data_IF_052423477931
#
_entry.id   IF_052423477931
#
_cell.length_a   1.000
_cell.length_b   1.000
_cell.length_c   1.000
_cell.angle_alpha   90.00
_cell.angle_beta   90.00
_cell.angle_gamma   90.00
#
_symmetry.space_group_name_H-M   'P 1'
#
loop_
_entity.id
_entity.type
_entity.pdbx_description
1 polymer ?
#
# COMPACT_ATOMS: atom_id res chain seq x y z
N UNK A 1 -41.51 7.28 -9.72
CA UNK A 1 -40.84 7.93 -11.04
C UNK A 1 -40.04 8.94 -10.08
N UNK A 2 -38.73 9.00 -10.35
CA UNK A 2 -37.81 9.99 -9.92
C UNK A 2 -37.90 11.02 -10.88
N UNK A 3 -38.16 12.20 -10.66
CA UNK A 3 -38.66 13.26 -11.49
C UNK A 3 -37.17 13.89 -11.96
N UNK A 4 -36.83 14.64 -12.86
CA UNK A 4 -35.81 15.44 -13.48
C UNK A 4 -35.29 16.71 -12.39
N UNK A 5 -36.18 16.89 -12.41
CA UNK A 5 -35.32 17.75 -10.99
C UNK A 5 -34.32 17.13 -9.81
N UNK A 6 -34.27 16.07 -9.38
CA UNK A 6 -33.26 15.66 -8.49
C UNK A 6 -31.80 15.85 -8.83
N UNK A 7 -31.96 15.43 -10.61
CA UNK A 7 -30.47 15.81 -11.17
C UNK A 7 -30.05 17.46 -11.16
N UNK A 8 -30.60 18.43 -11.07
CA UNK A 8 -30.30 19.52 -10.71
C UNK A 8 -29.89 20.03 -9.45
N UNK A 9 -30.27 18.93 -7.89
CA UNK A 9 -29.72 19.12 -6.85
C UNK A 9 -28.48 18.39 -7.12
N UNK A 10 -28.37 17.39 -7.56
CA UNK A 10 -26.86 16.74 -7.49
C UNK A 10 -26.04 17.52 -8.42
N UNK A 11 -26.30 18.06 -9.91
CA UNK A 11 -25.27 19.79 -10.58
C UNK A 11 -25.27 20.38 -9.73
N UNK A 12 -25.92 20.72 -8.28
CA UNK A 12 -25.72 22.15 -7.70
C UNK A 12 -24.67 21.80 -6.29
N UNK A 13 -25.09 19.92 -5.92
CA UNK A 13 -23.72 19.94 -5.23
C UNK A 13 -22.80 19.66 -5.34
N UNK A 14 -22.81 19.42 -6.99
CA UNK A 14 -21.46 19.08 -7.49
C UNK A 14 -20.35 20.24 -7.36
N UNK A 15 -21.35 21.69 -7.84
CA UNK A 15 -20.25 22.79 -7.64
C UNK A 15 -19.97 23.06 -6.49
N UNK A 16 -20.14 22.66 -5.37
CA UNK A 16 -19.98 23.20 -3.98
C UNK A 16 -18.79 21.76 -3.93
N UNK A 17 -18.57 21.24 -4.35
CA UNK A 17 -16.88 20.21 -4.68
C UNK A 17 -16.25 20.89 -5.34
N UNK A 18 -15.25 21.74 -4.27
CA UNK A 18 -13.96 21.92 -5.01
C UNK A 18 -13.11 21.44 -5.59
N UNK A 19 -13.30 20.92 -7.08
CA UNK A 19 -12.30 20.25 -7.84
C UNK A 19 -11.34 20.81 -7.97
N UNK A 20 -10.71 21.74 -7.48
CA UNK A 20 -9.44 22.54 -7.50
C UNK A 20 -8.53 21.53 -6.59
N UNK A 21 -9.04 21.70 -5.37
CA UNK A 21 -8.91 21.32 -3.76
C UNK A 21 -8.78 19.33 -4.27
N UNK A 22 -9.71 18.72 -4.81
CA UNK A 22 -9.80 17.38 -5.25
C UNK A 22 -8.07 17.03 -6.49
N UNK A 23 -8.62 18.39 -7.26
CA UNK A 23 -6.77 18.13 -8.11
C UNK A 23 -5.47 18.06 -7.48
N UNK A 24 -5.96 19.17 -6.43
CA UNK A 24 -4.34 19.29 -5.42
C UNK A 24 -4.71 17.81 -5.21
N UNK A 25 -5.68 16.75 -4.19
CA UNK A 25 -4.99 16.27 -3.32
C UNK A 25 -4.24 14.49 -4.57
N UNK A 26 -5.28 14.61 -5.44
CA UNK A 26 -4.99 13.89 -6.37
C UNK A 26 -3.52 13.75 -7.03
N UNK A 27 -3.10 14.89 -7.26
CA UNK A 27 -1.76 14.89 -7.71
C UNK A 27 -0.51 15.16 -7.01
N UNK A 28 -1.00 15.25 -5.29
CA UNK A 28 0.31 14.87 -4.65
C UNK A 28 1.35 14.06 -4.65
N UNK A 29 2.18 14.51 -4.60
CA UNK A 29 3.58 13.81 -4.65
C UNK A 29 3.69 12.19 -3.44
N UNK A 30 3.89 10.92 -3.80
CA UNK A 30 3.52 10.12 -3.49
C UNK A 30 4.94 9.34 -3.81
N UNK A 31 5.23 7.64 -2.79
CA UNK A 31 6.44 7.40 -2.40
C UNK A 31 6.30 6.41 -1.67
N UNK A 32 5.94 4.82 -2.06
CA UNK A 32 5.88 3.94 -1.17
C UNK A 32 7.84 2.96 -1.41
N UNK A 33 8.16 3.38 -0.82
CA UNK A 33 9.47 1.95 -0.38
C UNK A 33 8.92 0.79 0.06
N UNK A 34 9.07 -0.31 -0.80
CA UNK A 34 9.04 -1.69 -0.59
C UNK A 34 10.52 -2.34 -0.06
N UNK A 35 10.79 -2.38 0.89
CA UNK A 35 11.78 -3.61 1.23
C UNK A 35 12.10 -4.82 1.35
N UNK A 36 12.28 -6.05 1.00
CA UNK A 36 12.66 -7.35 1.43
C UNK A 36 13.05 -8.10 0.42
N UNK A 37 12.61 -9.47 0.00
CA UNK A 37 13.20 -10.12 -0.56
C UNK A 37 12.61 -9.96 -1.91
N UNK A 38 13.50 -10.59 -3.18
CA UNK A 38 13.07 -10.31 -4.28
C UNK A 38 12.16 -10.94 -4.98
N UNK A 39 11.47 -12.14 -4.61
CA UNK A 39 10.20 -13.01 -4.60
C UNK A 39 9.12 -12.15 -4.11
N UNK A 40 8.96 -11.49 -3.26
CA UNK A 40 8.01 -11.11 -2.09
C UNK A 40 8.09 -9.58 -2.71
N UNK A 41 9.00 -8.90 -3.44
CA UNK A 41 8.90 -7.20 -3.97
C UNK A 41 8.13 -7.51 -5.14
N UNK A 42 8.14 -8.44 -6.09
CA UNK A 42 7.72 -8.59 -7.27
C UNK A 42 6.11 -8.84 -7.02
N UNK A 43 5.63 -9.87 -5.81
CA UNK A 43 4.41 -10.05 -5.78
C UNK A 43 3.61 -9.25 -5.43
N UNK A 44 4.64 -8.53 -4.32
CA UNK A 44 3.73 -6.77 -4.05
C UNK A 44 3.57 -5.49 -5.24
N UNK A 45 4.50 -5.51 -5.38
CA UNK A 45 4.60 -4.47 -6.87
C UNK A 45 3.12 -4.93 -7.92
N UNK A 46 3.08 -6.08 -8.29
CA UNK A 46 2.26 -6.27 -8.76
C UNK A 46 0.57 -6.47 -8.14
N UNK A 47 0.67 -7.18 -7.39
CA UNK A 47 -0.37 -6.35 -7.05
C UNK A 47 -1.05 -5.50 -6.12
N UNK A 48 0.14 -4.33 -5.98
CA UNK A 48 -0.42 -2.91 -6.23
C UNK A 48 -0.27 -2.30 -8.20
N UNK A 49 0.01 -2.64 -8.62
CA UNK A 49 0.25 -2.24 -10.09
C UNK A 49 -0.70 -2.49 -10.69
N UNK A 50 -1.88 -3.96 -10.96
CA UNK A 50 -2.78 -4.43 -11.12
C UNK A 50 -4.05 -4.13 -10.85
N UNK A 51 -4.92 -4.00 -11.93
CA UNK A 51 -6.49 -3.84 -11.48
C UNK A 51 -7.50 -4.13 -12.52
N UNK A 52 -8.32 -4.93 -12.79
CA UNK A 52 -9.25 -4.72 -13.48
C UNK A 52 -9.76 -3.71 -13.93
N UNK A 53 -9.71 -2.33 -13.79
CA UNK A 53 -10.06 -1.27 -13.85
C UNK A 53 -9.59 -0.80 -15.86
N UNK A 54 -10.94 -0.11 -16.20
CA UNK A 54 -10.61 0.67 -17.59
C UNK A 54 -9.11 1.54 -17.55
N UNK A 55 -8.97 2.30 -16.31
CA UNK A 55 -8.52 3.80 -16.31
C UNK A 55 -6.75 2.90 -16.58
N UNK A 56 -5.80 3.31 -16.86
CA UNK A 56 -3.93 3.47 -16.57
C UNK A 56 -4.03 3.91 -15.52
N UNK A 57 -2.83 3.49 -15.12
CA UNK A 57 -2.19 4.33 -13.85
C UNK A 57 -1.52 5.96 -14.09
N UNK A 58 -1.54 6.89 -13.44
CA UNK A 58 -1.70 7.83 -13.65
C UNK A 58 -0.28 8.27 -13.35
N UNK A 59 0.46 8.84 -13.85
CA UNK A 59 2.12 9.63 -14.04
C UNK A 59 2.71 7.65 -13.83
N UNK A 60 4.38 8.46 -13.02
CA UNK A 60 5.20 7.86 -12.66
C UNK A 60 4.90 6.24 -11.40
N UNK A 61 5.40 5.20 -11.70
CA UNK A 61 4.97 4.61 -10.28
C UNK A 61 5.64 5.08 -9.08
N UNK A 62 4.70 5.18 -8.22
CA UNK A 62 5.11 5.90 -6.44
C UNK A 62 6.13 4.74 -6.22
N UNK A 63 6.04 3.30 -6.46
CA UNK A 63 6.88 2.54 -5.83
C UNK A 63 8.15 2.31 -5.86
N UNK A 64 9.12 2.43 -4.91
CA UNK A 64 10.84 2.13 -4.73
C UNK A 64 10.68 0.70 -4.40
N UNK A 65 10.92 -0.45 -4.95
CA UNK A 65 11.44 -1.38 -4.63
C UNK A 65 13.10 -1.54 -3.93
N UNK A 66 13.30 -2.08 -2.78
CA UNK A 66 14.75 -2.51 -2.39
C UNK A 66 14.76 -4.15 -2.05
N UNK A 67 16.03 -4.49 -2.46
CA UNK A 67 16.27 -5.83 -1.84
C UNK A 67 16.31 -5.49 -0.31
N UNK A 68 16.80 -6.62 0.72
CA UNK A 68 16.74 -6.23 1.59
C UNK A 68 18.24 -6.45 2.07
N UNK A 69 19.08 -6.97 1.38
CA UNK A 69 20.52 -7.29 1.46
C UNK A 69 21.47 -5.34 1.11
N UNK A 70 20.20 -5.03 0.45
CA UNK A 70 20.98 -3.33 -0.33
C UNK A 70 20.41 -2.63 0.51
N UNK A 71 19.28 -2.62 1.41
CA UNK A 71 18.75 -1.79 2.57
C UNK A 71 19.79 -1.13 3.31
N UNK A 72 19.60 0.16 2.94
CA UNK A 72 20.52 1.21 3.85
C UNK A 72 20.02 2.14 4.44
N UNK A 73 19.57 2.89 5.11
CA UNK A 73 18.66 3.84 5.83
C UNK A 73 19.54 5.16 4.58
N UNK A 74 18.70 5.27 3.37
CA UNK A 74 18.86 6.25 2.33
C UNK A 74 18.09 7.30 2.35
N UNK A 75 18.15 8.31 1.52
CA UNK A 75 17.07 9.63 1.91
C UNK A 75 16.06 9.33 1.48
N UNK A 76 15.64 8.29 0.67
CA UNK A 76 14.29 7.64 -0.52
C UNK A 76 13.77 7.12 0.64
N UNK A 77 14.11 6.29 1.67
CA UNK A 77 13.49 5.80 2.32
C UNK A 77 13.49 6.54 3.89
N UNK A 78 13.81 7.48 4.41
CA UNK A 78 13.57 8.35 5.06
C UNK A 78 12.24 9.44 4.59
N UNK A 79 12.66 9.63 3.11
CA UNK A 79 11.20 10.39 2.70
C UNK A 79 9.64 9.61 2.09
N UNK A 80 9.92 8.51 2.15
CA UNK A 80 9.06 7.68 2.37
C UNK A 80 7.39 8.21 2.91
N UNK A 81 6.72 8.15 2.35
CA UNK A 81 5.16 8.41 2.67
C UNK A 81 4.77 6.69 3.62
N UNK A 82 5.20 6.15 2.96
CA UNK A 82 5.14 4.52 3.54
C UNK A 82 5.77 3.62 3.52
N UNK A 83 6.78 2.41 4.29
CA UNK A 83 7.66 1.74 4.26
C UNK A 83 6.74 0.02 4.24
N UNK A 84 7.11 -0.49 3.21
CA UNK A 84 6.42 -1.79 3.55
C UNK A 84 7.77 -2.95 3.65
N UNK A 85 7.52 -3.62 4.63
CA UNK A 85 8.49 -4.68 4.92
C UNK A 85 7.86 -5.99 3.86
N UNK A 86 8.66 -6.44 2.74
CA UNK A 86 8.03 -7.80 2.56
C UNK A 86 9.01 -9.00 2.72
N UNK A 87 8.17 -9.73 4.00
CA UNK A 87 8.88 -10.98 4.31
C UNK A 87 8.35 -12.53 3.35
N UNK A 88 9.08 -12.94 2.59
CA UNK A 88 8.94 -13.92 1.96
C UNK A 88 8.74 -15.68 3.61
N UNK A 89 7.80 -15.83 4.26
CA UNK A 89 7.76 -16.63 5.05
C UNK A 89 8.14 -18.32 5.06
N UNK A 90 8.53 -18.62 3.50
CA UNK A 90 9.09 -19.66 3.14
C UNK A 90 10.74 -19.86 3.08
N UNK A 91 11.24 -18.46 3.77
CA UNK A 91 12.93 -18.29 4.09
C UNK A 91 12.62 -18.06 5.38
N UNK A 92 14.16 -18.30 6.22
CA UNK A 92 14.10 -18.03 7.86
C UNK A 92 15.05 -16.68 7.24
N UNK A 93 14.67 -15.69 8.24
CA UNK A 93 15.28 -14.50 8.49
C UNK A 93 17.19 -14.64 8.76
N UNK A 94 17.72 -14.27 7.79
CA UNK A 94 18.84 -14.46 8.48
C UNK A 94 19.37 -12.98 9.42
N UNK A 95 20.64 -13.37 10.48
CA UNK A 95 20.55 -12.22 11.19
C UNK A 95 20.85 -10.97 10.93
N UNK A 96 21.89 -10.68 9.52
CA UNK A 96 21.72 -9.62 8.55
C UNK A 96 20.33 -8.73 7.89
N UNK A 97 19.44 -9.65 7.44
CA UNK A 97 18.19 -9.45 7.48
C UNK A 97 17.35 -9.08 8.67
N UNK A 98 17.03 -10.06 9.52
CA UNK A 98 16.74 -9.32 10.90
C UNK A 98 17.47 -7.73 11.76
N UNK A 99 18.65 -8.07 11.34
CA UNK A 99 19.41 -6.33 11.86
C UNK A 99 18.65 -5.32 10.84
N UNK A 100 18.51 -5.39 9.68
CA UNK A 100 18.72 -4.52 8.57
C UNK A 100 16.74 -3.84 8.45
N UNK A 101 16.18 -4.84 8.90
CA UNK A 101 14.61 -4.45 9.10
C UNK A 101 14.42 -3.61 11.11
N UNK A 102 15.08 -4.43 11.41
CA UNK A 102 15.09 -3.54 13.13
C UNK A 102 16.09 -1.79 12.80
N UNK A 103 16.96 -1.54 12.05
CA UNK A 103 17.59 -0.59 11.50
C UNK A 103 16.18 0.42 10.74
N UNK A 104 14.99 -0.21 10.22
CA UNK A 104 14.12 0.54 9.25
C UNK A 104 13.11 0.86 9.95
N UNK A 105 12.77 -0.15 11.32
CA UNK A 105 11.69 -0.25 12.13
C UNK A 105 12.11 1.06 13.34
N UNK A 106 13.20 1.65 13.47
CA UNK A 106 13.59 3.11 13.90
C UNK A 106 13.69 4.35 13.06
N UNK A 107 13.04 3.80 11.77
CA UNK A 107 12.79 5.21 11.09
C UNK A 107 11.07 5.74 11.45
N UNK A 108 11.01 7.32 11.97
CA UNK A 108 9.70 7.61 12.10
C UNK A 108 8.88 7.80 10.85
N UNK A 109 8.69 6.84 10.63
CA UNK A 109 7.87 6.34 9.14
C UNK A 109 6.79 5.94 9.44
N UNK A 110 5.72 6.07 8.66
CA UNK A 110 4.80 4.85 8.91
C UNK A 110 4.80 3.90 7.70
N UNK A 111 4.41 2.33 8.69
CA UNK A 111 5.32 0.91 8.10
C UNK A 111 4.12 0.27 8.35
N UNK A 112 4.32 -0.89 7.21
CA UNK A 112 3.73 -1.91 6.79
C UNK A 112 4.45 -3.05 6.81
N UNK A 113 3.84 -4.23 7.56
CA UNK A 113 4.92 -5.60 7.21
C UNK A 113 4.24 -6.82 6.81
N UNK A 114 4.53 -6.89 5.43
CA UNK A 114 3.47 -7.99 5.01
C UNK A 114 4.00 -9.34 4.85
N UNK A 115 3.78 -10.47 5.23
CA UNK A 115 4.20 -11.64 5.52
C UNK A 115 3.75 -12.69 4.23
N UNK A 116 4.74 -12.85 3.12
CA UNK A 116 4.23 -13.59 1.69
C UNK A 116 4.56 -15.19 1.96
N UNK A 117 3.88 -15.68 1.73
CA UNK A 117 4.00 -17.08 1.60
C UNK A 117 3.15 -18.41 2.71
N UNK A 118 3.10 -19.69 2.77
CA UNK A 118 3.05 -20.07 3.62
C UNK A 118 4.09 -20.31 4.77
N UNK A 119 3.84 -20.41 6.22
CA UNK A 119 4.76 -20.67 7.10
C UNK A 119 5.42 -21.77 6.67
N UNK A 120 6.92 -21.91 6.56
CA UNK A 120 7.64 -22.56 6.55
C UNK A 120 7.84 -23.34 7.69
N UNK A 121 8.23 -24.67 7.35
CA UNK A 121 8.93 -25.72 8.71
C UNK A 121 9.62 -24.94 9.39
N UNK A 122 10.35 -23.98 9.06
CA UNK A 122 11.90 -23.62 9.92
C UNK A 122 11.05 -21.92 10.17
N UNK A 123 9.87 -21.58 10.78
CA UNK A 123 9.89 -20.72 11.07
C UNK A 123 10.65 -19.67 11.69
N UNK A 124 11.43 -18.48 11.86
CA UNK A 124 12.53 -18.06 12.63
C UNK A 124 11.25 -17.27 13.99
N UNK A 125 12.47 -17.56 14.88
CA UNK A 125 11.98 -16.58 16.00
C UNK A 125 10.79 -15.81 15.76
N UNK A 126 10.06 -15.54 16.79
CA UNK A 126 8.77 -15.12 16.70
C UNK A 126 9.47 -13.85 16.28
N UNK A 127 8.43 -12.84 15.70
CA UNK A 127 8.27 -11.27 15.42
C UNK A 127 8.35 -10.54 16.58
N UNK A 128 8.76 -9.32 16.87
CA UNK A 128 8.48 -8.54 17.80
C UNK A 128 6.81 -7.87 18.13
N UNK A 129 5.99 -8.32 19.06
CA UNK A 129 5.08 -7.79 18.77
C UNK A 129 4.48 -6.07 18.27
N UNK A 130 5.23 -5.63 18.30
CA UNK A 130 5.31 -4.19 17.85
C UNK A 130 5.15 -4.65 16.05
N UNK A 131 5.86 -5.37 15.82
CA UNK A 131 6.10 -5.62 14.33
C UNK A 131 5.08 -6.55 13.74
N UNK A 132 4.31 -7.49 14.46
CA UNK A 132 3.24 -8.33 14.70
C UNK A 132 1.81 -7.55 14.48
N UNK A 133 1.74 -6.43 15.54
CA UNK A 133 0.31 -5.82 15.34
C UNK A 133 0.68 -4.78 14.18
N UNK A 134 1.42 -5.15 13.43
CA UNK A 134 1.94 -4.32 12.27
C UNK A 134 1.74 -5.25 10.77
N UNK A 135 1.78 -6.20 10.96
CA UNK A 135 1.85 -7.81 9.96
C UNK A 135 0.80 -8.09 9.46
N UNK A 136 0.24 -8.34 8.00
CA UNK A 136 -0.71 -9.13 7.54
C UNK A 136 0.04 -10.21 6.81
N UNK A 137 -0.66 -11.37 6.41
CA UNK A 137 -0.29 -12.42 6.20
C UNK A 137 -0.58 -12.79 5.01
N UNK A 138 -0.13 -12.65 3.35
CA UNK A 138 -0.50 -13.21 2.49
C UNK A 138 -0.14 -14.63 2.14
N UNK A 139 -1.07 -15.74 2.76
CA UNK A 139 -0.23 -17.13 2.16
C UNK A 139 -0.05 -17.36 0.90
N UNK A 140 -1.45 -16.78 -0.22
CA UNK A 140 -1.30 -16.81 -1.68
C UNK A 140 -1.09 -15.34 -1.98
N UNK A 141 -0.25 -14.89 -2.78
CA UNK A 141 -0.45 -13.69 -3.44
C UNK A 141 -1.14 -13.99 -4.65
N UNK A 142 -1.45 -14.81 -5.08
CA UNK A 142 -2.20 -15.48 -6.04
C UNK A 142 -3.91 -15.16 -5.66
N UNK A 143 -4.30 -15.29 -4.71
CA UNK A 143 -5.32 -15.38 -3.97
C UNK A 143 -6.54 -14.37 -5.01
N UNK A 144 -7.61 -14.07 -4.65
CA UNK A 144 -8.15 -13.34 -5.30
C UNK A 144 -8.93 -12.09 -4.31
N UNK A 145 -8.44 -12.38 -2.98
CA UNK A 145 -8.63 -11.39 -1.89
C UNK A 145 -7.39 -10.56 -1.68
N UNK A 146 -6.04 -11.40 -2.64
CA UNK A 146 -4.53 -10.69 -1.86
C UNK A 146 -4.70 -8.78 -2.11
N UNK A 147 -5.32 -8.80 -3.17
CA UNK A 147 -4.86 -7.37 -3.71
C UNK A 147 -5.29 -6.69 -2.64
N UNK A 148 -6.92 -7.00 -2.69
CA UNK A 148 -8.09 -6.41 -1.40
C UNK A 148 -6.89 -6.10 -0.33
N UNK A 149 -6.87 -7.25 0.18
CA UNK A 149 -6.12 -7.28 1.90
C UNK A 149 -4.92 -6.34 1.86
N UNK A 150 -4.08 -6.24 0.56
CA UNK A 150 -2.96 -5.13 0.81
C UNK A 150 -2.96 -4.39 0.42
N UNK A 151 -3.87 -3.57 -0.11
CA UNK A 151 -4.75 -2.42 -0.48
C UNK A 151 -5.10 -1.52 0.51
N UNK A 152 -6.30 -2.54 1.75
CA UNK A 152 -6.51 -1.80 2.99
C UNK A 152 -5.36 -2.03 3.93
N UNK A 153 -4.17 -2.59 3.79
CA UNK A 153 -3.36 -2.43 4.69
C UNK A 153 -2.52 -1.01 4.18
N UNK A 154 -2.36 -1.00 3.43
CA UNK A 154 -1.68 0.72 2.63
C UNK A 154 -2.58 1.78 2.75
N UNK A 155 -4.02 1.15 2.48
CA UNK A 155 -5.12 2.70 2.72
C UNK A 155 -4.97 3.43 4.80
N UNK A 156 -4.54 2.10 5.23
CA UNK A 156 -4.95 2.05 6.68
C UNK A 156 -3.56 2.95 7.40
N UNK A 157 -2.11 2.13 6.57
CA UNK A 157 -1.31 2.93 7.40
C UNK A 157 -0.65 4.15 6.55
N UNK A 158 -1.09 4.51 5.60
CA UNK A 158 -0.96 6.13 4.90
C UNK A 158 -1.66 6.89 5.11
N UNK A 159 -1.05 7.87 5.27
CA UNK A 159 -1.88 9.74 5.55
C UNK A 159 -2.96 9.47 5.02
N UNK A 160 -4.29 10.03 5.58
CA UNK A 160 -5.48 10.26 4.49
C UNK A 160 -5.54 10.93 4.03
N UNK A 161 -4.65 12.03 3.89
CA UNK A 161 -4.47 13.03 2.57
C UNK A 161 -3.34 12.84 1.49
N UNK A 162 -2.94 11.21 1.36
CA UNK A 162 -2.44 11.10 0.31
C UNK A 162 -3.43 9.45 -0.19
N UNK A 163 -4.38 9.42 0.67
CA UNK A 163 -5.37 8.03 -0.04
C UNK A 163 -6.01 8.39 -1.43
N UNK A 164 -6.19 9.43 -2.06
CA UNK A 164 -6.56 9.92 -3.25
C UNK A 164 -5.48 9.38 -4.33
N UNK A 165 -4.60 10.27 -4.04
CA UNK A 165 -3.10 10.28 -4.88
C UNK A 165 -2.69 8.91 -4.92
N UNK A 166 -2.49 8.09 -3.91
CA UNK A 166 -2.65 6.26 -4.09
C UNK A 166 -3.27 5.91 -4.92
N UNK A 167 -4.59 5.87 -4.52
CA UNK A 167 -5.62 5.08 -5.76
C UNK A 167 -5.56 5.56 -7.42
N UNK A 168 -5.11 7.03 -7.41
CA UNK A 168 -5.14 7.63 -8.39
C UNK A 168 -3.40 6.35 -9.09
N UNK A 169 -2.58 6.35 -8.46
CA UNK A 169 -1.27 6.15 -9.16
C UNK A 169 -0.71 4.90 -9.09
N UNK A 170 -1.72 3.74 -7.94
CA UNK A 170 -1.81 2.56 -7.87
C UNK A 170 -3.23 1.47 -8.29
N UNK A 171 -3.47 1.05 -8.91
CA UNK A 171 -4.42 0.68 -9.61
C UNK A 171 -5.30 -0.24 -8.81
N UNK A 172 -4.07 -1.14 -7.97
CA UNK A 172 -4.66 -2.07 -7.43
C UNK A 172 -5.23 -1.59 -5.49
N UNK A 173 -4.88 -0.34 -5.88
CA UNK A 173 -5.75 0.59 -3.91
C UNK A 173 -7.04 1.10 -4.66
N UNK A 174 -7.62 1.39 -5.75
CA UNK A 174 -8.86 1.80 -6.09
C UNK A 174 -9.99 1.45 -6.03
N UNK A 175 -10.09 -0.15 -6.01
CA UNK A 175 -11.27 -0.89 -5.64
C UNK A 175 -11.60 -0.45 -4.36
N UNK A 176 -10.65 -0.78 -3.06
CA UNK A 176 -10.50 -0.28 -1.51
C UNK A 176 -11.40 0.95 -1.59
N UNK A 177 -10.31 1.92 -2.18
CA UNK A 177 -10.38 3.02 -1.99
C UNK A 177 -11.69 3.46 -1.82
N UNK A 178 -12.46 3.57 -3.15
CA UNK A 178 -13.76 3.75 -3.82
C UNK A 178 -14.98 2.90 -3.15
N UNK A 179 -14.64 1.72 -2.29
CA UNK A 179 -15.45 1.04 -1.46
C UNK A 179 -15.69 2.08 0.42
N UNK A 180 -14.46 2.18 0.33
CA UNK A 180 -14.35 3.12 1.43
C UNK A 180 -15.42 4.41 1.32
N UNK A 181 -14.96 5.33 -0.11
CA UNK A 181 -15.76 6.42 -0.27
C UNK A 181 -17.25 5.92 0.34
N UNK A 182 -18.19 5.25 -0.74
CA UNK A 182 -18.81 4.55 -1.20
C UNK A 182 -19.55 4.43 0.71
N UNK A 183 -18.98 3.54 1.64
CA UNK A 183 -19.55 2.93 2.55
C UNK A 183 -19.16 4.17 3.80
N UNK A 184 -18.35 5.27 3.54
CA UNK A 184 -18.49 6.31 4.48
C UNK A 184 -19.35 7.63 4.72
N UNK A 185 -20.51 7.65 3.45
CA UNK A 185 -21.26 8.67 3.03
C UNK A 185 -22.46 8.23 3.36
#
# INVERSE_FOLDING_TARGET
>A
MPKWSDFGNIWTTLRDVDVNAIREEAERPLLIAIVGHGTALADLSHLLSVSEDRYPAAGASPLSLTAVEEASPTDALRSADLLIFAIDTRRSLTPAEATAFGRLDSLARPYAVVLLGPPGPQSGAPLPPTIAARAITLVDPQALDAADRLAEEVLRRLPSELHLAAARRLPGVRAVYTRDLIGST
#
